data_IF_891101209199
#
_entry.id   IF_891101209199
#
_cell.length_a   1.000
_cell.length_b   1.000
_cell.length_c   1.000
_cell.angle_alpha   90.00
_cell.angle_beta   90.00
_cell.angle_gamma   90.00
#
_symmetry.space_group_name_H-M   'P 1'
#
loop_
_entity.id
_entity.type
_entity.pdbx_description
1 polymer ?
#
# COMPACT_ATOMS: atom_id res chain seq x y z
N UNK A 1 -16.09 31.19 17.85
CA UNK A 1 -15.73 31.09 19.21
C UNK A 1 -17.25 29.77 19.73
N UNK A 2 -16.48 28.23 19.63
CA UNK A 2 -17.45 27.50 19.57
C UNK A 2 -16.62 27.09 21.66
N UNK A 3 -17.83 27.12 22.38
CA UNK A 3 -17.29 26.52 24.11
C UNK A 3 -17.36 24.92 23.83
N UNK A 4 -16.52 24.73 24.18
CA UNK A 4 -16.18 23.35 24.54
C UNK A 4 -16.76 22.61 26.00
N UNK A 5 -17.69 22.11 26.52
CA UNK A 5 -18.58 21.61 27.45
C UNK A 5 -17.88 20.15 28.32
N UNK A 6 -16.69 19.87 28.88
CA UNK A 6 -16.36 18.74 29.64
C UNK A 6 -17.12 18.46 30.14
N UNK A 7 -17.40 17.39 30.40
CA UNK A 7 -18.31 16.70 31.27
C UNK A 7 -17.76 15.07 31.45
N UNK A 8 -17.08 15.26 32.83
CA UNK A 8 -16.11 13.94 33.12
C UNK A 8 -17.02 13.13 34.04
N UNK A 9 -17.84 12.30 33.97
CA UNK A 9 -18.34 11.14 34.69
C UNK A 9 -17.51 10.08 34.93
N UNK A 10 -17.56 9.99 36.45
CA UNK A 10 -16.54 9.14 37.27
C UNK A 10 -17.21 7.76 37.31
N UNK A 11 -17.09 6.86 36.25
CA UNK A 11 -17.63 5.51 36.56
C UNK A 11 -16.16 4.73 36.92
N UNK A 12 -16.33 3.42 37.86
CA UNK A 12 -15.02 3.06 38.69
C UNK A 12 -14.59 1.96 37.68
N UNK A 13 -13.15 2.19 37.94
CA UNK A 13 -11.85 1.82 37.49
C UNK A 13 -11.88 0.82 36.62
N UNK A 14 -12.25 0.74 35.08
CA UNK A 14 -10.94 0.27 33.81
C UNK A 14 -10.85 1.16 32.80
N UNK A 15 -9.45 1.92 32.43
CA UNK A 15 -9.43 3.11 31.50
C UNK A 15 -9.77 2.26 30.39
N UNK A 16 -10.99 3.08 29.48
CA UNK A 16 -11.04 2.98 28.26
C UNK A 16 -11.53 4.03 27.87
N UNK A 17 -10.92 4.77 26.69
CA UNK A 17 -11.23 6.25 26.18
C UNK A 17 -12.07 5.53 25.31
N UNK A 18 -13.87 6.58 25.29
CA UNK A 18 -14.21 5.85 24.33
C UNK A 18 -14.43 7.76 23.95
N UNK A 19 -14.43 8.03 22.73
CA UNK A 19 -14.74 9.39 22.02
C UNK A 19 -15.95 9.13 21.25
N UNK A 20 -16.88 9.75 22.01
CA UNK A 20 -18.42 9.84 21.18
C UNK A 20 -18.21 11.34 20.83
N UNK A 21 -18.52 11.42 19.20
CA UNK A 21 -18.52 12.71 18.57
C UNK A 21 -19.85 12.89 18.37
N UNK A 22 -20.70 13.72 18.95
CA UNK A 22 -22.12 14.16 19.10
C UNK A 22 -21.75 15.22 17.94
N UNK A 23 -22.54 14.97 16.62
CA UNK A 23 -23.01 15.89 15.86
C UNK A 23 -24.34 16.41 16.19
N UNK A 24 -24.10 18.17 17.10
CA UNK A 24 -25.78 18.29 17.34
C UNK A 24 -26.32 18.94 15.90
N UNK A 25 -27.14 18.83 15.65
CA UNK A 25 -28.33 19.28 14.27
C UNK A 25 -28.79 21.13 14.67
N UNK A 26 -28.35 21.79 13.74
CA UNK A 26 -28.89 23.46 14.30
C UNK A 26 -30.26 23.09 13.42
N UNK A 27 -31.05 22.99 14.02
CA UNK A 27 -32.47 23.02 13.43
C UNK A 27 -33.20 24.30 14.04
N UNK A 28 -33.69 25.77 13.44
CA UNK A 28 -34.70 26.04 14.47
C UNK A 28 -34.49 28.24 13.45
N UNK A 29 -34.97 27.80 12.60
CA UNK A 29 -35.54 29.37 11.95
C UNK A 29 -36.47 29.21 10.91
N UNK A 30 -37.88 28.82 10.93
CA UNK A 30 -38.52 29.06 9.81
C UNK A 30 -39.14 30.23 9.80
N UNK A 31 -38.98 30.55 8.53
CA UNK A 31 -40.24 31.57 7.45
C UNK A 31 -41.09 32.56 8.43
N UNK A 32 -41.49 34.06 8.16
CA UNK A 32 -42.59 34.67 7.41
C UNK A 32 -41.79 36.13 7.07
N UNK A 33 -42.33 36.83 5.66
CA UNK A 33 -42.52 37.56 4.87
C UNK A 33 -42.18 39.18 5.00
N UNK A 34 -42.11 40.04 4.21
CA UNK A 34 -42.50 41.54 4.51
C UNK A 34 -41.89 42.21 2.86
N UNK A 35 -42.20 42.49 1.94
CA UNK A 35 -42.54 43.40 1.43
C UNK A 35 -41.61 44.73 1.36
N UNK A 36 -41.41 45.24 0.15
CA UNK A 36 -40.86 46.38 -0.56
C UNK A 36 -41.16 47.84 0.08
N UNK A 37 -39.95 48.60 0.30
CA UNK A 37 -40.33 49.84 -0.02
C UNK A 37 -39.10 51.02 -0.02
N UNK A 38 -38.72 51.82 -0.75
CA UNK A 38 -37.50 52.68 -0.94
C UNK A 38 -37.91 53.86 -0.03
N UNK A 39 -36.51 54.18 0.14
CA UNK A 39 -36.46 55.83 0.18
C UNK A 39 -34.99 56.15 0.03
N UNK A 40 -34.73 56.95 -0.11
CA UNK A 40 -32.94 57.76 -0.67
C UNK A 40 -31.71 58.29 0.46
N UNK A 41 -30.53 58.33 0.44
CA UNK A 41 -29.72 59.50 0.51
C UNK A 41 -28.61 59.58 1.08
N UNK A 42 -27.67 60.57 1.33
CA UNK A 42 -26.25 59.76 1.51
C UNK A 42 -25.07 59.98 2.76
N UNK A 43 -24.18 59.18 2.57
CA UNK A 43 -22.46 59.64 2.63
C UNK A 43 -21.80 60.19 3.57
N UNK A 44 -20.52 59.95 4.13
CA UNK A 44 -19.84 59.30 5.06
C UNK A 44 -19.11 60.36 6.08
N UNK A 45 -18.05 59.80 6.94
CA UNK A 45 -16.58 59.76 7.13
C UNK A 45 -15.96 59.06 7.77
N UNK A 46 -14.81 58.32 7.46
CA UNK A 46 -13.44 58.76 7.82
C UNK A 46 -12.84 57.48 8.98
N UNK A 47 -11.77 56.99 8.78
CA UNK A 47 -10.38 56.44 9.48
C UNK A 47 -10.29 56.33 10.64
N UNK A 48 -9.94 55.16 11.31
CA UNK A 48 -8.41 55.28 12.66
C UNK A 48 -8.13 53.89 11.91
N UNK A 49 -6.66 53.60 11.55
CA UNK A 49 -5.43 53.23 12.16
C UNK A 49 -5.66 52.61 13.31
N UNK A 50 -4.80 51.37 13.81
CA UNK A 50 -4.02 51.04 14.73
C UNK A 50 -3.77 49.70 14.60
N UNK A 51 -1.84 49.70 14.45
CA UNK A 51 -1.04 48.59 14.48
C UNK A 51 -0.38 48.70 15.76
N UNK A 52 -0.09 47.62 16.80
CA UNK A 52 0.43 47.16 17.83
C UNK A 52 0.62 45.95 17.66
N UNK A 53 2.07 45.51 17.74
CA UNK A 53 2.59 43.75 18.20
C UNK A 53 2.26 43.73 19.96
N UNK A 54 2.40 42.62 20.21
CA UNK A 54 2.71 42.12 20.95
C UNK A 54 2.90 40.35 21.19
N UNK A 55 3.79 39.13 20.66
CA UNK A 55 5.19 38.78 21.17
C UNK A 55 4.53 37.62 22.20
N UNK A 56 5.02 36.37 21.84
CA UNK A 56 5.19 35.34 22.93
C UNK A 56 4.20 34.72 24.07
N UNK A 57 4.15 33.26 23.92
CA UNK A 57 4.62 32.86 24.44
C UNK A 57 4.41 31.34 23.81
N UNK A 58 5.58 30.61 24.26
CA UNK A 58 6.13 29.20 23.54
C UNK A 58 5.51 28.16 24.45
N UNK A 59 5.36 26.68 23.68
CA UNK A 59 4.97 25.32 24.52
C UNK A 59 4.89 24.43 24.04
N UNK A 60 6.59 23.85 23.55
CA UNK A 60 6.96 22.31 23.29
C UNK A 60 6.85 21.43 24.69
N UNK A 61 5.94 20.76 24.66
CA UNK A 61 6.00 19.62 25.79
C UNK A 61 6.83 18.64 24.86
N UNK A 62 7.90 18.23 25.47
CA UNK A 62 9.53 17.16 24.97
C UNK A 62 9.30 16.07 26.50
N UNK A 63 8.74 15.04 25.81
CA UNK A 63 8.75 14.63 26.94
C UNK A 63 10.38 13.17 27.07
N UNK A 64 11.49 13.91 27.94
CA UNK A 64 12.61 13.36 27.58
C UNK A 64 12.12 12.27 28.68
N UNK A 65 12.43 10.47 28.67
CA UNK A 65 11.99 9.63 30.16
C UNK A 65 13.93 9.26 30.38
N UNK A 66 14.53 9.14 31.03
CA UNK A 66 15.22 8.73 31.33
C UNK A 66 15.67 7.67 32.51
N UNK A 67 16.45 6.89 31.90
CA UNK A 67 17.09 5.61 32.56
C UNK A 67 17.77 5.89 34.13
N UNK A 68 17.23 5.49 34.98
CA UNK A 68 18.66 4.87 36.13
C UNK A 68 18.40 3.47 36.99
N UNK A 69 19.01 2.59 37.11
CA UNK A 69 19.28 1.34 37.85
C UNK A 69 19.98 1.94 39.41
N UNK A 70 18.93 1.28 40.24
CA UNK A 70 20.11 0.35 41.02
C UNK A 70 19.09 0.11 42.65
N UNK A 71 18.73 -1.24 42.92
CA UNK A 71 19.32 -1.76 44.10
C UNK A 71 18.53 -1.55 45.54
N UNK A 72 17.86 -2.44 46.03
CA UNK A 72 17.76 -2.65 47.99
C UNK A 72 17.54 -3.74 47.85
N UNK A 73 18.55 -4.47 48.69
CA UNK A 73 18.88 -6.00 49.11
C UNK A 73 18.22 -5.87 50.69
N UNK A 74 17.18 -7.09 50.91
CA UNK A 74 16.78 -7.84 52.24
C UNK A 74 16.68 -8.77 52.51
N UNK A 75 18.14 -9.21 53.88
CA UNK A 75 18.40 -10.46 53.91
C UNK A 75 17.87 -10.41 55.06
N UNK A 76 17.20 -11.20 55.71
CA UNK A 76 16.90 -12.25 57.62
C UNK A 76 16.81 -13.39 57.14
N UNK A 77 17.31 -14.02 58.19
CA UNK A 77 17.45 -15.28 58.57
C UNK A 77 16.77 -16.33 58.94
N UNK A 78 17.03 -17.14 58.78
CA UNK A 78 15.86 -18.39 59.10
C UNK A 78 15.78 -19.01 60.81
N UNK A 79 15.23 -20.19 61.67
CA UNK A 79 15.95 -21.42 61.91
C UNK A 79 15.50 -22.83 61.44
N UNK A 80 16.39 -23.57 61.39
CA UNK A 80 16.39 -25.25 62.41
C UNK A 80 15.77 -26.13 62.26
N UNK A 81 15.79 -27.48 61.41
CA UNK A 81 14.94 -28.30 61.23
C UNK A 81 15.03 -29.40 62.54
N UNK A 82 14.54 -30.43 62.16
CA UNK A 82 14.41 -31.62 62.96
C UNK A 82 14.73 -33.39 62.04
N UNK A 83 15.87 -34.41 62.67
CA UNK A 83 16.25 -34.87 61.94
C UNK A 83 16.00 -36.46 61.70
N UNK A 84 16.77 -36.67 60.53
CA UNK A 84 16.71 -38.43 59.88
C UNK A 84 15.28 -39.47 59.67
N UNK A 85 15.49 -40.09 58.65
CA UNK A 85 14.58 -41.23 58.10
C UNK A 85 15.83 -41.54 56.79
N UNK A 86 15.94 -43.24 57.37
CA UNK A 86 17.21 -43.56 55.82
C UNK A 86 16.69 -44.34 54.87
N UNK A 87 17.46 -44.27 53.66
CA UNK A 87 17.33 -44.96 52.46
C UNK A 87 17.05 -44.79 51.29
N UNK A 88 17.76 -44.99 50.30
CA UNK A 88 17.92 -45.83 48.88
C UNK A 88 17.70 -44.48 47.79
N UNK A 89 18.79 -44.28 47.22
CA UNK A 89 19.16 -44.05 45.69
C UNK A 89 18.36 -45.18 44.92
N UNK A 90 17.62 -44.32 43.69
CA UNK A 90 19.22 -44.62 42.53
C UNK A 90 19.22 -43.31 41.41
N UNK A 91 19.75 -43.74 40.67
CA UNK A 91 20.40 -43.06 39.82
C UNK A 91 19.26 -42.62 38.85
N UNK A 92 18.84 -41.73 38.12
CA UNK A 92 17.79 -41.71 37.22
C UNK A 92 18.79 -40.83 36.02
N UNK A 93 18.97 -41.59 34.64
CA UNK A 93 19.58 -40.48 33.81
C UNK A 93 19.38 -39.22 33.31
N UNK A 94 20.57 -38.03 33.35
CA UNK A 94 20.52 -36.73 32.81
C UNK A 94 19.66 -36.71 31.53
N UNK A 95 18.63 -36.18 31.30
CA UNK A 95 17.67 -36.08 29.85
C UNK A 95 18.38 -34.57 29.61
N UNK A 96 19.86 -34.80 28.35
CA UNK A 96 19.77 -33.87 28.19
C UNK A 96 18.77 -32.91 27.77
N UNK A 97 17.62 -32.14 28.12
CA UNK A 97 17.15 -31.13 27.06
C UNK A 97 18.50 -30.47 25.84
N UNK A 98 18.00 -31.26 24.41
CA UNK A 98 18.26 -30.85 23.52
C UNK A 98 17.72 -29.16 23.05
N UNK A 99 18.96 -28.14 22.92
CA UNK A 99 18.36 -26.49 23.12
C UNK A 99 17.53 -27.00 21.64
N UNK A 100 16.42 -25.95 21.92
CA UNK A 100 15.63 -25.72 20.78
C UNK A 100 16.29 -24.79 19.69
N UNK A 101 16.39 -25.28 18.62
CA UNK A 101 16.99 -24.80 17.72
C UNK A 101 15.87 -24.03 17.17
N UNK A 102 16.82 -22.57 17.34
CA UNK A 102 16.08 -21.16 16.51
C UNK A 102 15.91 -21.63 15.39
N UNK A 103 14.47 -22.13 15.09
CA UNK A 103 14.18 -21.47 14.06
C UNK A 103 14.48 -20.23 13.37
N UNK A 104 15.46 -19.77 13.03
CA UNK A 104 15.75 -18.41 11.99
C UNK A 104 14.62 -18.40 10.84
N UNK A 105 13.57 -17.31 11.01
CA UNK A 105 12.67 -17.34 10.17
C UNK A 105 12.89 -17.46 8.62
N UNK A 106 12.76 -18.27 7.69
CA UNK A 106 13.28 -18.26 6.60
C UNK A 106 13.14 -16.65 5.78
N UNK A 107 14.22 -15.88 5.53
CA UNK A 107 13.85 -14.51 4.89
C UNK A 107 12.54 -15.32 3.56
N UNK A 108 11.24 -14.21 3.62
CA UNK A 108 10.58 -14.73 2.55
C UNK A 108 11.26 -14.13 1.52
N UNK A 109 11.55 -15.16 0.65
CA UNK A 109 11.80 -14.54 -0.87
C UNK A 109 11.10 -14.32 -1.46
N UNK A 110 10.75 -13.04 -1.72
CA UNK A 110 9.71 -12.29 -2.13
C UNK A 110 9.93 -12.48 -3.61
N UNK A 111 8.72 -12.98 -4.19
CA UNK A 111 8.81 -13.49 -5.93
C UNK A 111 9.49 -12.34 -6.51
N UNK A 112 9.66 -12.82 -7.41
CA UNK A 112 10.62 -11.13 -8.65
C UNK A 112 10.49 -11.57 -10.16
N UNK A 113 10.28 -10.64 -10.90
CA UNK A 113 9.83 -10.99 -12.27
C UNK A 113 11.30 -10.10 -13.02
N UNK A 114 12.14 -10.34 -14.35
CA UNK A 114 12.72 -8.91 -15.07
C UNK A 114 11.20 -8.84 -15.74
N UNK A 115 10.61 -7.58 -16.13
CA UNK A 115 9.55 -7.12 -16.79
C UNK A 115 10.69 -6.21 -18.04
N UNK A 116 9.52 -6.33 -19.07
CA UNK A 116 9.60 -5.08 -20.20
C UNK A 116 8.49 -4.75 -20.90
N UNK A 117 8.03 -3.42 -21.10
CA UNK A 117 7.03 -2.66 -21.33
C UNK A 117 7.35 -2.39 -22.78
N UNK A 118 6.50 -2.49 -23.86
CA UNK A 118 6.40 -1.56 -25.31
C UNK A 118 5.19 -1.26 -25.77
N UNK A 119 5.44 -0.11 -26.59
CA UNK A 119 4.35 -0.03 -27.18
C UNK A 119 3.76 -1.11 -28.64
N UNK A 120 2.36 -1.20 -28.93
CA UNK A 120 2.13 -2.44 -30.35
C UNK A 120 1.72 -1.98 -31.05
N UNK A 121 2.38 -1.21 -32.36
CA UNK A 121 1.08 -0.88 -33.20
C UNK A 121 0.26 -1.52 -34.26
N UNK A 122 0.83 -3.02 -34.45
CA UNK A 122 -0.33 -3.87 -35.24
C UNK A 122 -0.49 -4.73 -33.91
N UNK A 123 -1.54 -5.08 -32.79
CA UNK A 123 -2.52 -6.04 -32.34
C UNK A 123 -1.95 -7.48 -32.50
N UNK A 124 -2.96 -7.13 -33.93
CA UNK A 124 -2.96 -8.44 -34.73
C UNK A 124 -2.05 -9.61 -35.40
N UNK A 125 -1.16 -8.72 -35.67
CA UNK A 125 0.37 -9.13 -36.11
C UNK A 125 1.21 -9.93 -34.72
N UNK A 126 1.16 -8.90 -33.84
CA UNK A 126 1.65 -9.31 -32.43
C UNK A 126 0.94 -10.77 -31.71
N UNK A 127 -0.16 -10.85 -31.59
CA UNK A 127 -0.96 -11.62 -31.18
C UNK A 127 -1.15 -12.89 -31.92
N UNK A 128 -0.90 -12.80 -33.16
CA UNK A 128 -0.46 -14.14 -33.47
C UNK A 128 0.76 -14.86 -33.65
N UNK A 129 2.03 -13.84 -33.77
CA UNK A 129 3.34 -14.28 -33.30
C UNK A 129 3.46 -14.94 -31.92
N UNK A 130 2.71 -14.52 -30.66
CA UNK A 130 2.56 -14.60 -29.36
C UNK A 130 1.77 -16.24 -29.20
N UNK A 131 0.70 -16.30 -30.19
CA UNK A 131 -0.37 -17.47 -30.20
C UNK A 131 0.67 -18.48 -30.54
N UNK A 132 1.45 -18.36 -31.80
CA UNK A 132 2.27 -19.60 -32.40
C UNK A 132 3.30 -19.91 -31.57
N UNK A 133 3.36 -18.78 -30.92
CA UNK A 133 5.15 -19.43 -29.82
C UNK A 133 4.69 -19.92 -28.36
N UNK A 134 3.74 -19.50 -28.13
CA UNK A 134 2.97 -20.23 -26.66
C UNK A 134 1.65 -21.47 -27.25
N UNK A 135 1.59 -21.72 -28.35
CA UNK A 135 0.93 -22.73 -28.79
C UNK A 135 -0.71 -22.78 -28.28
N UNK A 136 -1.22 -21.45 -28.11
CA UNK A 136 -2.55 -21.24 -27.56
C UNK A 136 -3.05 -19.94 -28.13
N UNK A 137 -3.78 -19.31 -28.39
CA UNK A 137 -5.17 -18.04 -28.48
C UNK A 137 -5.03 -17.40 -27.11
N UNK A 138 -4.01 -17.86 -25.91
CA UNK A 138 -4.10 -17.04 -24.80
C UNK A 138 -5.52 -16.84 -24.04
N UNK A 139 -5.61 -15.65 -22.70
CA UNK A 139 -6.75 -16.14 -22.20
C UNK A 139 -6.95 -14.50 -22.23
N UNK A 140 -8.03 -14.29 -22.13
CA UNK A 140 -8.63 -12.79 -21.94
C UNK A 140 -8.94 -12.51 -20.95
N UNK A 141 -9.07 -11.35 -19.66
CA UNK A 141 -9.16 -11.28 -18.72
C UNK A 141 -8.88 -9.88 -18.58
N UNK A 142 -10.47 -9.40 -17.99
CA UNK A 142 -10.74 -7.88 -17.80
C UNK A 142 -9.90 -7.25 -16.48
N UNK A 143 -9.53 -5.91 -16.21
CA UNK A 143 -8.59 -5.50 -15.65
C UNK A 143 -9.12 -4.23 -14.94
N UNK A 144 -9.41 -3.67 -13.75
CA UNK A 144 -9.52 -2.29 -13.22
C UNK A 144 -8.73 -2.59 -12.32
N UNK A 145 -7.18 -1.67 -12.21
CA UNK A 145 -6.47 -1.35 -11.21
C UNK A 145 -6.99 -0.10 -11.01
N UNK A 146 -6.54 -0.15 -9.36
CA UNK A 146 -7.25 0.90 -8.88
C UNK A 146 -5.34 1.28 -8.09
N UNK A 147 -4.88 2.62 -8.22
CA UNK A 147 -3.93 3.15 -8.04
C UNK A 147 -3.78 4.19 -6.52
N UNK A 148 -2.62 3.72 -5.25
CA UNK A 148 -3.31 4.67 -4.15
C UNK A 148 -1.73 5.24 -3.99
N UNK A 149 -1.77 6.47 -2.95
CA UNK A 149 -0.58 6.82 -2.81
C UNK A 149 -0.07 6.11 -1.71
N UNK A 150 1.45 6.14 -1.93
CA UNK A 150 2.39 4.94 -1.10
C UNK A 150 3.41 5.47 -1.07
N UNK A 151 4.13 5.50 0.30
CA UNK A 151 5.81 6.12 0.74
C UNK A 151 6.74 5.49 -0.16
N UNK A 152 6.68 4.11 -0.16
CA UNK A 152 7.51 3.16 -0.89
C UNK A 152 6.42 2.47 -1.98
N UNK A 153 8.06 2.41 -3.07
CA UNK A 153 7.12 1.46 -4.04
C UNK A 153 5.67 1.83 -4.77
N UNK A 154 5.61 1.11 -5.03
CA UNK A 154 3.49 1.46 -5.65
C UNK A 154 2.87 0.23 -5.18
N UNK A 155 1.58 0.78 -4.49
CA UNK A 155 0.50 0.19 -4.54
C UNK A 155 -0.80 0.32 -5.38
N UNK A 156 -1.14 -1.16 -5.84
CA UNK A 156 -2.25 -1.11 -6.42
C UNK A 156 -3.92 -2.21 -5.96
N UNK A 157 -4.95 -1.91 -6.53
CA UNK A 157 -6.09 -3.18 -5.72
C UNK A 157 -6.58 -3.01 -7.13
N UNK A 158 -6.27 -4.72 -7.72
CA UNK A 158 -6.61 -4.97 -9.24
C UNK A 158 -8.27 -5.74 -8.85
N UNK A 159 -9.04 -5.35 -9.22
CA UNK A 159 -9.88 -5.90 -9.96
C UNK A 159 -10.70 -6.87 -10.52
N UNK A 160 -10.79 -7.87 -11.07
CA UNK A 160 -11.21 -8.98 -11.96
C UNK A 160 -12.70 -8.73 -12.76
N UNK A 161 -13.52 -7.83 -11.68
CA UNK A 161 -14.55 -7.46 -12.18
C UNK A 161 -15.33 -9.38 -12.31
N UNK A 162 -15.10 -9.96 -11.40
CA UNK A 162 -16.40 -10.98 -11.17
C UNK A 162 -16.22 -11.44 -9.38
N UNK A 163 -16.17 -10.42 -8.62
CA UNK A 163 -16.10 -10.68 -7.08
C UNK A 163 -14.65 -11.10 -6.74
N UNK A 164 -13.52 -11.13 -7.39
CA UNK A 164 -12.06 -11.27 -7.33
C UNK A 164 -11.49 -10.35 -7.11
N UNK A 165 -9.85 -10.12 -6.51
CA UNK A 165 -9.60 -8.90 -6.66
C UNK A 165 -7.97 -9.37 -6.11
N UNK A 166 -7.06 -8.55 -5.99
CA UNK A 166 -5.47 -8.61 -5.96
C UNK A 166 -5.12 -7.32 -5.48
N UNK A 167 -4.64 -7.05 -3.96
CA UNK A 167 -3.93 -5.80 -3.32
C UNK A 167 -2.47 -6.44 -4.15
N UNK A 168 -1.69 -5.90 -4.86
CA UNK A 168 -0.80 -5.44 -4.85
C UNK A 168 0.67 -4.74 -4.49
N UNK A 169 1.49 -5.03 -4.13
CA UNK A 169 2.42 -3.58 -3.62
C UNK A 169 3.81 -4.61 -4.44
N UNK A 170 4.44 -3.74 -4.97
CA UNK A 170 5.50 -3.53 -5.95
C UNK A 170 6.71 -2.37 -6.35
N UNK A 171 7.73 -2.93 -5.93
CA UNK A 171 9.10 -2.19 -6.59
C UNK A 171 9.74 -2.10 -7.01
N UNK A 172 9.83 -1.51 -8.14
CA UNK A 172 10.83 -1.58 -9.88
C UNK A 172 11.34 -0.06 -9.95
N UNK A 173 12.42 -0.09 -10.46
CA UNK A 173 12.96 1.12 -10.98
C UNK A 173 12.48 1.68 -12.41
N UNK A 174 12.63 2.67 -12.46
CA UNK A 174 11.77 3.42 -13.80
C UNK A 174 12.93 3.45 -14.70
N UNK A 175 13.68 2.39 -15.25
CA UNK A 175 14.33 2.45 -16.14
C UNK A 175 13.54 1.17 -17.60
N UNK A 176 14.46 1.78 -19.06
CA UNK A 176 13.99 1.79 -19.88
C UNK A 176 14.47 -0.56 -20.06
N UNK A 177 13.66 -0.61 -20.87
CA UNK A 177 14.15 -2.26 -21.10
C UNK A 177 13.70 -3.49 -20.09
N UNK A 178 14.44 -4.62 -19.76
CA UNK A 178 14.82 -5.64 -18.86
C UNK A 178 15.12 -4.90 -17.67
N UNK A 179 14.24 -4.93 -16.71
CA UNK A 179 14.22 -4.42 -15.05
C UNK A 179 13.60 -5.66 -13.83
N UNK A 180 14.33 -6.06 -13.37
CA UNK A 180 13.82 -6.68 -12.18
C UNK A 180 12.72 -5.87 -11.07
N UNK A 181 11.54 -6.71 -10.98
CA UNK A 181 10.54 -5.89 -10.40
C UNK A 181 10.01 -7.01 -9.06
N UNK A 182 9.82 -6.88 -8.18
CA UNK A 182 9.88 -7.30 -6.36
C UNK A 182 8.20 -7.07 -6.35
N UNK A 183 7.78 -8.33 -5.81
CA UNK A 183 6.26 -7.98 -5.79
C UNK A 183 5.61 -8.68 -4.49
N UNK A 184 4.52 -8.33 -3.98
CA UNK A 184 3.78 -9.04 -2.52
C UNK A 184 2.52 -9.27 -3.36
N UNK A 185 1.27 -10.09 -3.13
CA UNK A 185 0.13 -10.25 -3.44
C UNK A 185 -0.67 -10.93 -2.70
N UNK A 186 -1.30 -10.44 -2.42
CA UNK A 186 -3.01 -10.52 -1.30
C UNK A 186 -4.36 -10.69 -2.00
N UNK A 187 -4.61 -11.99 -2.09
CA UNK A 187 -5.91 -11.60 -2.82
C UNK A 187 -7.13 -11.19 -1.77
N UNK A 188 -7.91 -10.78 -2.59
CA UNK A 188 -9.70 -10.55 -2.03
C UNK A 188 -10.65 -11.18 -2.72
N UNK A 189 -11.31 -11.56 -2.13
CA UNK A 189 -12.73 -11.50 -2.14
C UNK A 189 -13.94 -10.34 -2.34
N UNK A 190 -13.15 -9.17 -1.96
CA UNK A 190 -14.16 -7.95 -1.67
C UNK A 190 -13.23 -7.09 -2.01
N UNK A 191 -12.87 -6.84 -3.59
CA UNK A 191 -12.48 -5.69 -3.90
C UNK A 191 -13.15 -4.26 -3.71
N UNK A 192 -14.27 -3.68 -4.05
CA UNK A 192 -15.01 -2.60 -3.70
C UNK A 192 -14.96 -2.14 -2.07
N UNK A 193 -15.06 -2.68 -1.10
CA UNK A 193 -14.70 -2.40 -0.09
C UNK A 193 -13.46 -2.13 0.32
N UNK A 194 -12.38 -2.94 0.13
CA UNK A 194 -10.81 -2.85 -0.24
C UNK A 194 -11.04 -1.44 -0.67
N UNK A 195 -11.33 -1.14 -1.73
CA UNK A 195 -10.62 -0.13 -2.16
C UNK A 195 -11.31 1.20 -1.95
N UNK A 196 -12.33 1.19 -1.15
CA UNK A 196 -12.98 2.52 -0.39
C UNK A 196 -11.69 2.43 1.20
N UNK A 197 -11.94 1.57 1.86
CA UNK A 197 -10.67 1.58 3.00
C UNK A 197 -9.45 2.10 2.53
N UNK A 198 -9.12 1.63 1.23
CA UNK A 198 -7.79 1.79 0.88
C UNK A 198 -7.60 3.55 0.46
N UNK A 199 -8.75 3.90 0.03
CA UNK A 199 -9.47 5.59 -0.69
C UNK A 199 -9.10 6.66 0.70
N UNK A 200 -9.94 5.84 1.30
CA UNK A 200 -9.49 7.05 2.46
C UNK A 200 -8.49 6.94 3.10
N UNK A 201 -7.77 5.92 3.43
CA UNK A 201 -6.42 5.95 4.19
C UNK A 201 -5.58 6.65 3.41
N UNK A 202 -5.04 6.37 2.42
CA UNK A 202 -3.91 6.40 1.56
C UNK A 202 -4.19 7.77 0.10
N UNK A 203 -5.42 8.12 -0.10
CA UNK A 203 -5.81 8.77 -1.31
C UNK A 203 -5.58 7.76 -2.73
N UNK A 204 -6.46 8.38 -3.97
CA UNK A 204 -6.47 7.36 -4.81
C UNK A 204 -5.80 8.53 -5.44
N UNK A 205 -4.65 7.51 -6.40
CA UNK A 205 -3.56 8.11 -7.08
C UNK A 205 -4.25 8.19 -8.72
N UNK A 206 -4.68 7.36 -8.93
CA UNK A 206 -5.53 7.15 -10.50
C UNK A 206 -6.20 5.50 -10.91
N UNK A 207 -6.50 5.40 -11.70
CA UNK A 207 -7.22 4.20 -11.94
C UNK A 207 -6.41 4.10 -13.45
N UNK A 208 -6.47 2.56 -13.58
CA UNK A 208 -6.37 2.09 -15.06
C UNK A 208 -7.60 0.81 -15.29
N UNK A 209 -8.07 0.88 -16.82
CA UNK A 209 -8.94 0.02 -16.87
C UNK A 209 -8.48 -0.72 -17.79
N UNK A 210 -8.24 -1.82 -18.11
CA UNK A 210 -7.97 -2.41 -19.25
C UNK A 210 -8.31 -3.89 -19.92
N UNK A 211 -8.10 -4.34 -20.90
CA UNK A 211 -8.40 -5.96 -21.41
C UNK A 211 -7.01 -6.59 -21.74
N UNK A 212 -7.02 -7.60 -20.96
CA UNK A 212 -5.36 -8.29 -21.26
C UNK A 212 -5.73 -9.76 -22.22
N UNK A 213 -4.63 -9.99 -23.07
CA UNK A 213 -4.75 -11.54 -23.74
C UNK A 213 -3.09 -11.64 -22.95
N UNK A 214 -3.48 -13.05 -22.36
CA UNK A 214 -2.54 -13.55 -21.64
C UNK A 214 -2.22 -14.93 -22.31
N UNK A 215 -0.59 -14.76 -22.48
CA UNK A 215 0.22 -16.43 -23.43
C UNK A 215 0.78 -16.71 -22.56
N UNK A 216 1.34 -17.63 -22.48
CA UNK A 216 2.73 -18.35 -21.70
C UNK A 216 3.59 -18.88 -22.61
N UNK A 217 4.72 -18.46 -22.16
CA UNK A 217 6.02 -18.90 -23.15
C UNK A 217 7.28 -19.63 -22.40
N UNK A 218 7.20 -20.60 -22.22
CA UNK A 218 8.41 -20.87 -20.80
C UNK A 218 7.72 -20.52 -19.29
N UNK A 219 8.78 -19.76 -18.91
CA UNK A 219 8.38 -19.38 -17.71
C UNK A 219 8.23 -17.75 -17.95
N UNK A 220 7.94 -17.35 -19.48
CA UNK A 220 7.42 -16.22 -19.13
C UNK A 220 5.53 -15.50 -19.58
N UNK A 221 5.43 -14.76 -18.43
CA UNK A 221 4.30 -14.40 -18.70
C UNK A 221 4.15 -13.17 -20.08
N UNK A 222 3.52 -13.59 -20.93
CA UNK A 222 3.14 -12.48 -22.40
C UNK A 222 2.11 -11.61 -21.99
N UNK A 223 1.68 -10.20 -21.83
CA UNK A 223 0.58 -9.90 -21.73
C UNK A 223 0.67 -9.31 -23.21
N UNK A 224 -0.71 -9.39 -23.24
CA UNK A 224 -1.03 -7.89 -24.56
C UNK A 224 -1.97 -7.22 -24.50
N UNK A 225 -2.10 -6.12 -23.86
CA UNK A 225 -3.17 -4.83 -23.21
C UNK A 225 -3.71 -3.74 -24.22
N UNK A 226 -4.79 -3.99 -23.82
CA UNK A 226 -5.57 -2.52 -24.37
C UNK A 226 -6.05 -1.79 -23.41
N UNK A 227 -5.15 -0.68 -23.00
CA UNK A 227 -4.99 0.31 -21.80
C UNK A 227 -6.42 1.49 -22.61
N UNK A 228 -7.68 1.90 -21.61
CA UNK A 228 -8.43 2.43 -22.00
C UNK A 228 -7.49 4.08 -22.42
N UNK A 229 -7.91 5.21 -22.63
CA UNK A 229 -7.17 6.01 -22.76
C UNK A 229 -5.43 6.33 -23.08
N UNK A 230 -4.66 5.11 -23.63
CA UNK A 230 -3.30 5.02 -24.06
C UNK A 230 -3.20 4.04 -25.05
N UNK A 231 -4.34 3.12 -25.67
CA UNK A 231 -4.29 1.86 -27.16
C UNK A 231 -3.57 1.09 -26.60
N UNK A 232 -2.59 0.67 -27.20
CA UNK A 232 -2.44 -1.42 -27.28
C UNK A 232 -0.35 -0.77 -26.57
N UNK A 233 -0.43 -1.89 -26.15
CA UNK A 233 0.97 -2.31 -25.33
C UNK A 233 0.98 -3.99 -25.17
N UNK A 234 2.26 -3.75 -24.96
CA UNK A 234 2.60 -5.86 -24.65
C UNK A 234 3.63 -5.34 -23.22
N UNK A 235 3.60 -6.50 -22.19
CA UNK A 235 4.51 -6.91 -20.96
C UNK A 235 5.15 -7.90 -21.19
N UNK A 236 6.54 -8.12 -21.43
CA UNK A 236 6.76 -9.31 -20.95
C UNK A 236 7.43 -9.91 -19.42
N UNK A 237 6.75 -11.11 -18.37
CA UNK A 237 7.13 -10.90 -17.33
C UNK A 237 7.71 -12.50 -17.06
N UNK A 238 9.62 -12.00 -17.35
CA UNK A 238 10.16 -13.54 -17.25
C UNK A 238 10.11 -13.72 -15.26
N UNK A 239 9.25 -14.59 -14.94
CA UNK A 239 8.93 -14.90 -13.58
C UNK A 239 10.18 -15.76 -13.22
N UNK A 240 11.26 -15.27 -12.17
CA UNK A 240 12.68 -15.41 -11.47
C UNK A 240 12.06 -16.94 -10.74
N UNK A 241 13.24 -18.02 -11.23
CA UNK A 241 14.07 -19.19 -10.00
C UNK A 241 14.14 -18.25 -9.04
N UNK A 242 14.33 -18.94 -7.53
CA UNK A 242 15.01 -18.56 -6.70
C UNK A 242 16.70 -19.04 -6.98
N UNK A 243 16.97 -19.98 -7.86
CA UNK A 243 18.61 -20.01 -8.28
C UNK A 243 19.04 -18.74 -9.60
N UNK A 244 17.89 -18.21 -9.86
CA UNK A 244 18.30 -17.61 -11.68
C UNK A 244 18.56 -16.05 -11.49
N UNK A 245 19.99 -15.75 -12.03
CA UNK A 245 20.55 -14.74 -12.08
C UNK A 245 19.42 -13.79 -12.94
N UNK A 246 19.99 -12.27 -12.56
CA UNK A 246 18.93 -11.55 -12.98
C UNK A 246 19.47 -11.36 -14.59
N UNK A 247 20.71 -11.50 -14.96
CA UNK A 247 20.91 -11.75 -16.28
C UNK A 247 20.49 -12.45 -17.06
N UNK A 248 20.54 -13.95 -16.41
CA UNK A 248 19.40 -14.98 -17.00
C UNK A 248 18.22 -14.66 -17.68
N UNK A 249 17.78 -13.86 -16.88
CA UNK A 249 16.54 -13.36 -16.60
C UNK A 249 16.29 -12.38 -17.93
N UNK A 250 16.77 -11.63 -18.42
CA UNK A 250 16.88 -10.71 -18.82
C UNK A 250 17.49 -11.25 -20.29
N UNK A 251 18.21 -11.79 -20.51
CA UNK A 251 18.75 -12.79 -21.71
C UNK A 251 17.38 -13.11 -22.24
N UNK A 252 16.38 -13.99 -21.43
CA UNK A 252 14.83 -14.94 -21.86
C UNK A 252 14.41 -13.29 -22.40
N UNK A 253 13.89 -12.37 -21.78
CA UNK A 253 13.44 -11.03 -22.11
C UNK A 253 13.62 -11.10 -23.18
N UNK A 254 14.96 -10.61 -23.83
CA UNK A 254 15.48 -10.16 -24.93
C UNK A 254 15.51 -11.60 -26.14
N UNK A 255 15.85 -12.24 -25.77
CA UNK A 255 15.49 -13.28 -27.07
C UNK A 255 13.84 -13.52 -27.54
N UNK A 256 13.10 -13.37 -26.38
CA UNK A 256 11.55 -13.35 -26.44
C UNK A 256 11.13 -12.31 -27.64
N UNK A 257 11.76 -11.24 -26.90
CA UNK A 257 11.45 -9.73 -27.55
C UNK A 257 11.52 -9.73 -29.21
N UNK A 258 13.03 -10.00 -29.11
CA UNK A 258 13.41 -10.84 -30.75
C UNK A 258 12.23 -11.76 -32.02
N UNK A 259 11.72 -12.58 -30.72
CA UNK A 259 11.03 -13.29 -31.43
C UNK A 259 9.46 -12.91 -32.08
N UNK A 260 9.08 -12.17 -30.91
CA UNK A 260 7.82 -11.56 -30.93
C UNK A 260 8.63 -10.21 -31.85
N UNK A 261 9.59 -9.69 -32.65
CA UNK A 261 9.55 -8.57 -33.51
C UNK A 261 8.95 -7.19 -32.31
N UNK A 262 9.54 -7.24 -31.42
CA UNK A 262 9.29 -6.04 -30.67
C UNK A 262 10.95 -5.15 -30.87
N UNK A 263 10.68 -3.68 -31.44
CA UNK A 263 11.81 -3.39 -31.83
C UNK A 263 12.36 -2.27 -30.52
N UNK A 264 13.32 -1.83 -30.31
CA UNK A 264 13.61 -1.24 -28.49
C UNK A 264 13.29 0.06 -28.80
N UNK A 265 12.88 0.65 -30.01
CA UNK A 265 12.05 2.05 -30.38
C UNK A 265 10.65 2.33 -29.53
N UNK A 266 10.27 0.75 -29.15
CA UNK A 266 8.56 0.72 -28.76
C UNK A 266 8.81 0.84 -27.55
N UNK A 267 9.77 0.61 -26.71
CA UNK A 267 9.69 -0.03 -25.06
C UNK A 267 9.72 1.40 -24.68
N UNK A 268 9.20 1.18 -23.35
CA UNK A 268 8.40 2.42 -22.50
C UNK A 268 8.80 1.86 -21.22
N UNK A 269 8.70 3.53 -20.65
CA UNK A 269 9.05 3.51 -18.98
C UNK A 269 8.30 3.94 -18.22
N UNK A 270 7.81 3.20 -17.02
CA UNK A 270 6.83 3.86 -16.08
C UNK A 270 5.77 2.62 -16.10
N UNK A 271 4.86 2.76 -15.10
CA UNK A 271 3.79 2.54 -15.20
C UNK A 271 2.29 3.34 -16.02
N UNK A 272 1.41 2.22 -16.74
CA UNK A 272 0.03 3.11 -16.94
C UNK A 272 -0.37 4.09 -16.54
N UNK A 273 -0.35 3.79 -15.05
CA UNK A 273 -0.66 5.30 -14.50
C UNK A 273 0.25 6.44 -14.69
N UNK A 274 1.60 6.18 -14.92
CA UNK A 274 1.98 7.50 -15.49
C UNK A 274 2.32 7.94 -16.42
N UNK A 275 2.00 7.20 -17.62
CA UNK A 275 1.59 7.34 -18.80
C UNK A 275 0.69 8.10 -18.99
N UNK A 276 -0.41 7.90 -18.48
CA UNK A 276 -2.13 8.27 -18.18
C UNK A 276 -1.94 9.82 -17.11
N UNK A 277 -1.02 10.00 -16.64
CA UNK A 277 -0.68 11.59 -15.58
C UNK A 277 -0.04 11.95 -17.03
N UNK A 278 1.02 11.91 -17.35
CA UNK A 278 1.74 12.62 -18.73
C UNK A 278 0.67 12.70 -19.69
N UNK A 279 -0.43 12.00 -20.09
CA UNK A 279 -0.94 12.40 -21.41
C UNK A 279 -1.98 13.64 -20.47
N UNK A 280 -2.27 13.41 -19.68
CA UNK A 280 -3.57 14.72 -19.02
C UNK A 280 -2.47 15.78 -18.83
N UNK A 281 -1.33 16.25 -18.92
CA UNK A 281 -0.66 17.67 -18.58
C UNK A 281 -0.54 18.14 -19.56
N UNK A 282 -0.25 17.30 -20.79
CA UNK A 282 0.14 18.13 -21.82
C UNK A 282 -1.46 18.54 -22.72
N UNK A 283 -2.54 18.49 -22.27
CA UNK A 283 -3.63 19.05 -22.57
C UNK A 283 -4.30 20.20 -21.76
#
# INVERSE_FOLDING_TARGET
MSRFILVLKKLGGVRRQCFLILRVPCAGAELFPCLWTSTQGPSPPVLMSLSRHSALLCGQVCLLVRSSARFFSCSQTGPAAPPRGKSFAPKSRAVTLRSSSHNKPESRVMPSNVEIKASVSDRAQFAKKAALLSQSEGTIIKQHDTFFNCSQGRLKLRDFMNNSGQLIFYERPDTNGPKLSRYSISPTSDPPSLRAVLADALGVKGEVKKERTLFLIGQTRVHLDTVEGLGNYMELEVVMRPEQTVEEGQQIAEDLMEKLGVSKESLVTGAYMDLLLKGHKET
#
